data_IF_231529974456
#
_entry.id   IF_231529974456
#
_cell.length_a   1.000
_cell.length_b   1.000
_cell.length_c   1.000
_cell.angle_alpha   90.00
_cell.angle_beta   90.00
_cell.angle_gamma   90.00
#
_symmetry.space_group_name_H-M   'P 1'
#
loop_
_entity.id
_entity.type
_entity.pdbx_description
1 polymer ?
#
# COMPACT_ATOMS: atom_id res chain seq x y z
N UNK A 1 -33.61 11.09 14.31
CA UNK A 1 -33.74 11.41 13.21
C UNK A 1 -34.49 9.68 13.02
N UNK A 2 -35.62 9.52 12.38
CA UNK A 2 -36.07 8.14 12.25
C UNK A 2 -35.78 8.02 10.66
N UNK A 3 -34.76 8.28 9.80
CA UNK A 3 -33.93 8.06 8.37
C UNK A 3 -33.00 6.93 9.14
N UNK A 4 -32.96 6.11 8.27
CA UNK A 4 -32.19 4.90 8.13
C UNK A 4 -31.10 5.27 6.92
N UNK A 5 -29.78 5.22 7.66
CA UNK A 5 -28.39 5.89 6.40
C UNK A 5 -28.09 4.24 6.19
N UNK A 6 -27.13 4.66 4.98
CA UNK A 6 -26.75 2.99 4.74
C UNK A 6 -25.08 3.63 4.63
N UNK A 7 -24.14 2.65 4.62
CA UNK A 7 -22.65 3.32 4.15
C UNK A 7 -21.66 2.11 3.44
N UNK A 8 -21.29 2.54 2.64
CA UNK A 8 -20.22 1.83 2.13
C UNK A 8 -19.00 1.82 3.50
N UNK A 9 -18.63 -0.01 2.69
CA UNK A 9 -17.46 -0.02 4.10
C UNK A 9 -16.22 -0.21 3.15
N UNK A 10 -16.19 -0.24 1.99
CA UNK A 10 -14.82 -0.58 0.95
C UNK A 10 -13.69 -0.03 1.32
N UNK A 11 -14.02 1.45 1.62
CA UNK A 11 -13.42 2.09 1.89
C UNK A 11 -13.55 3.98 2.66
N UNK A 12 -12.43 3.99 3.38
CA UNK A 12 -13.49 5.60 3.91
C UNK A 12 -13.97 5.87 5.37
N UNK A 13 -14.21 7.69 5.19
CA UNK A 13 -15.14 7.46 6.63
C UNK A 13 -17.19 7.26 6.31
N UNK A 14 -17.21 6.93 7.52
CA UNK A 14 -18.42 6.34 8.17
C UNK A 14 -18.42 6.43 9.33
N UNK A 15 -20.06 6.88 9.53
CA UNK A 15 -20.43 7.16 11.24
C UNK A 15 -19.87 7.95 11.71
N UNK A 16 -19.38 9.37 11.12
CA UNK A 16 -18.47 10.51 11.44
C UNK A 16 -19.00 11.28 12.62
N UNK A 17 -17.78 10.79 13.31
CA UNK A 17 -18.09 11.46 15.22
C UNK A 17 -17.44 12.95 14.57
N UNK A 18 -18.91 14.15 15.22
CA UNK A 18 -18.67 15.38 14.93
C UNK A 18 -17.58 15.81 15.77
N UNK A 19 -17.07 15.54 16.70
CA UNK A 19 -15.82 15.67 17.49
C UNK A 19 -14.51 15.48 16.58
N UNK A 20 -14.32 14.35 15.74
CA UNK A 20 -12.94 14.06 14.94
C UNK A 20 -13.04 14.87 13.98
N UNK A 21 -14.18 14.94 13.18
CA UNK A 21 -14.36 16.23 12.41
C UNK A 21 -14.20 17.43 12.62
N UNK A 22 -14.48 17.99 13.98
CA UNK A 22 -13.83 19.45 14.53
C UNK A 22 -12.33 19.69 14.78
N UNK A 23 -11.63 18.30 15.39
CA UNK A 23 -10.42 18.97 15.98
C UNK A 23 -9.61 18.44 15.15
N UNK A 24 -9.53 17.38 14.16
CA UNK A 24 -8.72 16.38 13.56
C UNK A 24 -8.93 16.96 11.86
N UNK A 25 -9.87 16.99 11.43
CA UNK A 25 -10.63 16.85 9.76
C UNK A 25 -10.86 15.50 9.89
N UNK A 26 -12.07 15.17 8.70
CA UNK A 26 -12.73 13.66 8.18
C UNK A 26 -11.87 13.78 6.58
N UNK A 27 -10.56 13.81 6.49
CA UNK A 27 -9.64 14.39 5.18
C UNK A 27 -10.36 12.61 4.39
N UNK A 28 -10.63 12.81 3.25
CA UNK A 28 -10.23 11.08 3.03
C UNK A 28 -8.75 10.50 2.74
N UNK A 29 -8.45 9.57 1.93
CA UNK A 29 -6.93 9.22 1.97
C UNK A 29 -6.50 10.14 0.39
N UNK A 30 -7.06 9.88 -0.63
CA UNK A 30 -6.35 10.93 -1.09
C UNK A 30 -6.05 12.41 -0.83
N UNK A 31 -7.15 13.36 -0.20
CA UNK A 31 -7.28 14.33 0.62
C UNK A 31 -6.07 14.65 1.46
N UNK A 32 -5.45 13.70 1.82
CA UNK A 32 -4.51 13.18 2.83
C UNK A 32 -3.14 13.63 1.69
N UNK A 33 -3.21 12.63 0.98
CA UNK A 33 -1.92 12.68 -0.12
C UNK A 33 -1.58 14.33 -1.00
N UNK A 34 -2.77 14.70 -0.96
CA UNK A 34 -2.94 16.07 -1.43
C UNK A 34 -2.13 17.20 -0.94
N UNK A 35 -2.71 16.77 0.45
CA UNK A 35 -1.78 17.55 1.83
C UNK A 35 -0.49 17.54 1.87
N UNK A 36 0.46 16.24 1.60
CA UNK A 36 1.52 16.04 1.77
C UNK A 36 2.50 16.36 0.62
N UNK A 37 1.58 15.96 -0.75
CA UNK A 37 2.00 16.33 -1.78
C UNK A 37 2.37 18.45 -1.80
N UNK A 38 1.33 19.02 -1.10
CA UNK A 38 1.57 20.50 -1.17
C UNK A 38 2.34 20.43 -0.32
N UNK A 39 2.82 20.06 1.37
CA UNK A 39 3.52 20.50 2.19
C UNK A 39 5.13 20.86 1.58
N UNK A 40 5.20 19.25 1.27
CA UNK A 40 6.47 19.15 0.74
C UNK A 40 7.04 19.29 -0.92
N UNK A 41 6.09 19.76 -1.64
CA UNK A 41 6.25 20.58 -2.49
C UNK A 41 6.55 19.43 -4.03
N UNK A 42 5.67 17.98 -3.49
CA UNK A 42 5.76 17.06 -4.61
C UNK A 42 5.37 17.59 -6.17
N UNK A 43 6.24 17.26 -6.96
CA UNK A 43 5.39 17.68 -7.92
C UNK A 43 4.36 16.83 -8.59
N UNK A 44 3.30 17.04 -9.18
CA UNK A 44 2.43 15.98 -10.19
C UNK A 44 3.65 15.03 -11.16
N UNK A 45 4.32 15.87 -11.65
CA UNK A 45 5.33 14.87 -12.74
C UNK A 45 6.53 13.79 -11.89
N UNK A 46 7.37 14.17 -10.79
CA UNK A 46 7.22 12.97 -9.75
C UNK A 46 6.48 12.44 -9.38
N UNK A 47 5.03 12.15 -9.01
CA UNK A 47 4.27 11.34 -8.73
C UNK A 47 4.00 10.13 -9.85
N UNK A 48 4.00 11.01 -11.21
CA UNK A 48 3.33 10.36 -12.63
C UNK A 48 4.69 9.10 -12.79
N UNK A 49 6.51 9.98 -12.52
CA UNK A 49 7.21 9.25 -12.89
C UNK A 49 7.22 8.11 -11.97
N UNK A 50 7.02 8.44 -10.67
CA UNK A 50 7.29 7.33 -9.15
C UNK A 50 6.10 6.33 -9.88
N UNK A 51 4.93 6.46 -10.33
CA UNK A 51 4.43 5.19 -10.67
C UNK A 51 3.78 4.71 -11.62
N UNK A 52 5.12 5.30 -12.85
CA UNK A 52 5.03 4.41 -13.71
C UNK A 52 6.15 3.71 -14.15
N UNK A 53 7.26 4.30 -13.23
CA UNK A 53 8.61 3.04 -12.28
C UNK A 53 7.68 1.93 -11.64
N UNK A 54 6.62 2.03 -10.88
CA UNK A 54 6.55 1.16 -10.00
C UNK A 54 5.66 -0.19 -11.19
N UNK A 55 4.58 0.65 -12.12
CA UNK A 55 4.17 -0.56 -13.33
C UNK A 55 5.25 -1.33 -14.12
N UNK A 56 6.44 -0.73 -14.72
CA UNK A 56 7.44 -1.12 -15.18
C UNK A 56 8.41 -2.12 -14.13
N UNK A 57 8.54 -1.76 -13.03
CA UNK A 57 8.98 -3.26 -12.12
C UNK A 57 8.15 -4.29 -11.67
N UNK A 58 6.95 -4.06 -11.68
CA UNK A 58 5.72 -5.11 -11.26
C UNK A 58 5.77 -5.35 -12.53
N UNK A 59 5.65 -5.38 -13.42
CA UNK A 59 5.37 -5.81 -15.14
C UNK A 59 6.77 -6.95 -15.22
N UNK A 60 7.63 -6.19 -14.90
CA UNK A 60 8.78 -7.15 -14.98
C UNK A 60 9.50 -8.14 -13.98
N UNK A 61 8.25 -7.95 -12.85
CA UNK A 61 9.05 -9.22 -11.85
C UNK A 61 7.80 -9.87 -12.19
N UNK A 62 6.72 -10.17 -12.53
CA UNK A 62 5.88 -10.52 -12.95
C UNK A 62 6.41 -11.74 -13.98
N UNK A 63 6.91 -10.73 -15.02
CA UNK A 63 7.14 -11.67 -16.32
C UNK A 63 8.21 -11.96 -16.30
N UNK A 64 9.22 -12.16 -15.52
CA UNK A 64 10.51 -12.56 -14.90
C UNK A 64 9.66 -13.74 -14.12
N UNK A 65 8.71 -14.23 -13.49
CA UNK A 65 8.36 -15.40 -12.50
C UNK A 65 8.81 -14.66 -11.26
N UNK A 66 9.25 -13.99 -10.71
CA UNK A 66 9.63 -13.54 -9.42
C UNK A 66 8.20 -13.87 -8.21
N UNK A 67 7.30 -13.00 -9.29
CA UNK A 67 6.10 -12.87 -8.25
C UNK A 67 5.22 -14.52 -7.86
N UNK A 68 6.09 -15.33 -8.96
CA UNK A 68 4.97 -16.65 -9.25
C UNK A 68 6.09 -17.51 -7.88
N UNK A 69 6.84 -16.94 -7.45
CA UNK A 69 7.30 -18.00 -6.27
C UNK A 69 6.78 -17.45 -5.00
N UNK A 70 6.04 -16.49 -4.62
CA UNK A 70 5.16 -15.60 -4.05
C UNK A 70 3.67 -16.06 -4.06
N UNK A 71 3.14 -16.40 -4.78
CA UNK A 71 1.82 -16.61 -5.18
C UNK A 71 1.47 -18.60 -4.95
N UNK A 72 0.15 -18.14 -3.84
CA UNK A 72 -0.15 -19.82 -3.89
C UNK A 72 -1.65 -19.37 -5.11
N UNK A 73 -2.06 -20.35 -6.11
CA UNK A 73 -2.93 -19.56 -6.82
C UNK A 73 -4.59 -20.15 -5.83
N UNK A 74 -5.07 -19.06 -6.42
CA UNK A 74 -7.01 -19.32 -6.03
C UNK A 74 -7.27 -19.79 -6.34
N UNK A 75 -8.12 -21.45 -6.78
CA UNK A 75 -8.81 -22.60 -7.51
C UNK A 75 -10.61 -21.57 -6.91
N UNK A 76 -11.01 -20.99 -8.27
CA UNK A 76 -12.56 -20.83 -8.36
C UNK A 76 -13.18 -21.80 -9.16
N UNK A 77 -14.41 -22.32 -8.46
CA UNK A 77 -15.48 -23.44 -9.59
C UNK A 77 -16.49 -22.64 -9.58
N UNK A 78 -17.07 -22.53 -10.36
CA UNK A 78 -18.02 -21.72 -10.83
C UNK A 78 -19.27 -22.95 -11.02
N UNK A 79 -20.65 -22.90 -11.03
CA UNK A 79 -21.53 -24.03 -10.33
C UNK A 79 -21.82 -24.45 -11.88
N UNK A 80 -21.40 -24.42 -12.86
CA UNK A 80 -20.79 -25.45 -14.25
C UNK A 80 -19.79 -26.49 -14.03
N UNK A 81 -19.16 -26.18 -12.82
CA UNK A 81 -17.87 -27.27 -12.96
C UNK A 81 -16.48 -26.49 -13.74
N UNK A 82 -16.71 -25.56 -14.13
CA UNK A 82 -15.40 -24.88 -14.48
C UNK A 82 -14.05 -24.21 -13.78
N UNK A 83 -13.02 -24.68 -13.87
CA UNK A 83 -12.77 -24.43 -12.63
C UNK A 83 -11.07 -23.24 -13.42
N UNK A 84 -11.78 -22.18 -13.18
CA UNK A 84 -10.55 -21.01 -13.22
C UNK A 84 -9.21 -21.20 -11.89
N UNK A 85 -7.79 -20.70 -12.13
CA UNK A 85 -7.30 -20.71 -11.22
C UNK A 85 -6.17 -19.15 -11.30
N UNK A 86 -6.79 -18.28 -10.31
CA UNK A 86 -6.41 -16.95 -10.71
C UNK A 86 -4.89 -17.27 -10.02
N UNK A 87 -3.74 -16.87 -10.41
CA UNK A 87 -2.09 -17.07 -10.44
C UNK A 87 -0.86 -16.00 -10.49
N UNK A 88 -1.95 -14.83 -10.93
CA UNK A 88 -0.86 -13.43 -10.94
C UNK A 88 -1.63 -12.83 -10.50
N UNK A 89 -1.16 -11.69 -9.26
CA UNK A 89 -1.62 -10.27 -9.71
C UNK A 89 -2.25 -9.84 -11.23
N UNK A 90 -3.62 -9.19 -10.80
CA UNK A 90 -4.15 -8.62 -11.25
C UNK A 90 -4.27 -7.12 -11.69
N UNK A 91 -4.27 -5.91 -10.62
CA UNK A 91 -3.87 -4.93 -10.74
C UNK A 91 -3.17 -4.23 -11.51
N UNK A 92 -1.89 -4.88 -11.89
CA UNK A 92 -0.88 -4.39 -12.85
C UNK A 92 -1.65 -3.79 -14.22
N UNK A 93 -0.68 -2.16 -14.81
CA UNK A 93 -1.05 -1.99 -15.93
C UNK A 93 0.35 -1.80 -16.80
N UNK A 94 0.60 -3.15 -17.47
CA UNK A 94 1.74 -2.82 -18.10
C UNK A 94 2.23 -1.61 -19.46
N UNK A 95 0.98 -1.54 -19.76
CA UNK A 95 0.92 -1.02 -20.87
C UNK A 95 0.75 0.56 -20.61
N UNK A 96 0.88 1.44 -19.31
CA UNK A 96 1.10 2.41 -18.32
C UNK A 96 2.00 3.33 -19.20
N UNK A 97 1.64 4.51 -19.46
CA UNK A 97 3.09 5.57 -20.39
C UNK A 97 2.85 7.12 -19.39
N UNK A 98 3.69 7.48 -19.50
CA UNK A 98 4.06 9.00 -19.12
C UNK A 98 2.89 9.43 -19.86
N UNK A 99 2.86 9.86 -20.81
CA UNK A 99 1.57 10.44 -21.56
C UNK A 99 -0.01 10.03 -21.25
N UNK A 100 -0.21 8.94 -20.69
CA UNK A 100 -1.35 8.32 -20.26
C UNK A 100 -1.50 9.32 -19.00
N UNK A 101 -1.03 8.84 -17.84
CA UNK A 101 -0.84 9.26 -16.69
C UNK A 101 -0.75 10.62 -16.77
N UNK A 102 -0.21 11.87 -18.01
CA UNK A 102 -0.44 13.22 -17.51
C UNK A 102 -1.85 13.25 -17.86
N UNK A 103 -2.25 12.44 -18.81
CA UNK A 103 -3.56 13.24 -19.21
C UNK A 103 -4.68 12.59 -18.20
N UNK A 104 -4.68 12.04 -16.99
CA UNK A 104 -5.49 11.35 -16.09
C UNK A 104 -6.01 13.23 -15.31
N UNK A 105 -7.11 13.77 -14.68
CA UNK A 105 -7.56 14.20 -14.01
C UNK A 105 -7.39 14.16 -12.36
N UNK A 106 -7.09 14.74 -11.70
CA UNK A 106 -7.11 15.16 -10.33
C UNK A 106 -8.62 14.97 -10.05
N UNK A 107 -9.13 14.52 -9.53
CA UNK A 107 -11.04 14.50 -9.36
C UNK A 107 -10.75 14.78 -7.49
N UNK A 108 -9.70 14.72 -7.24
CA UNK A 108 -10.03 14.65 -5.03
C UNK A 108 -9.99 16.50 -4.53
N UNK A 109 -8.98 17.05 -5.51
CA UNK A 109 -9.00 18.43 -5.15
C UNK A 109 -9.01 19.33 -5.96
N UNK A 110 -9.35 20.31 -6.73
CA UNK A 110 -9.45 21.12 -7.53
C UNK A 110 -7.95 21.87 -7.97
N UNK A 111 -7.40 21.35 -9.13
CA UNK A 111 -5.97 21.86 -9.53
C UNK A 111 -4.69 20.68 -8.22
N UNK A 112 -5.41 19.52 -7.96
CA UNK A 112 -5.03 18.80 -7.17
C UNK A 112 -3.73 17.96 -8.10
N UNK A 113 -2.90 17.20 -7.51
CA UNK A 113 -1.65 16.54 -8.15
C UNK A 113 -2.28 14.91 -8.26
N UNK A 114 -3.10 14.36 -7.37
CA UNK A 114 -3.43 12.84 -6.94
C UNK A 114 -4.23 12.37 -7.81
N UNK A 115 -4.63 11.29 -8.86
CA UNK A 115 -4.96 10.41 -9.39
C UNK A 115 -5.13 9.06 -9.34
N UNK A 116 -6.02 8.82 -10.03
CA UNK A 116 -6.25 7.26 -10.43
C UNK A 116 -4.78 6.31 -10.95
N UNK A 117 -4.38 7.16 -11.30
CA UNK A 117 -2.64 6.50 -12.13
C UNK A 117 -1.55 6.56 -11.36
N UNK A 118 -1.32 7.46 -10.44
CA UNK A 118 -0.04 7.52 -9.57
C UNK A 118 -0.83 7.66 -7.68
N UNK A 119 -2.10 6.52 -7.39
CA UNK A 119 -2.58 6.24 -5.86
C UNK A 119 -3.04 4.64 -6.34
N UNK A 120 -2.39 3.65 -5.25
CA UNK A 120 -3.16 1.96 -5.60
C UNK A 120 -4.71 2.53 -5.36
N UNK A 121 -5.28 1.34 -5.87
CA UNK A 121 -6.97 1.01 -6.22
C UNK A 121 -7.02 0.21 -4.42
N UNK A 122 -8.22 -0.55 -4.80
CA UNK A 122 -8.97 -1.04 -3.87
C UNK A 122 -8.46 -2.52 -4.28
N UNK A 123 -8.19 -3.52 -3.30
CA UNK A 123 -7.84 -4.50 -3.60
C UNK A 123 -8.10 -5.98 -2.68
N UNK A 124 -8.28 -6.99 -3.38
CA UNK A 124 -9.01 -8.30 -2.60
C UNK A 124 -7.27 -9.36 -2.36
N UNK A 125 -7.23 -9.64 -1.42
CA UNK A 125 -5.68 -10.58 -1.21
C UNK A 125 -5.47 -11.13 0.51
N UNK A 126 -4.83 -12.23 0.27
CA UNK A 126 -4.47 -12.13 1.86
C UNK A 126 -2.94 -12.72 1.53
N UNK A 127 -2.31 -12.89 2.81
CA UNK A 127 -0.50 -13.44 2.72
C UNK A 127 -0.50 -13.91 4.33
N UNK A 128 0.08 -15.11 4.83
CA UNK A 128 0.75 -15.56 5.77
C UNK A 128 2.18 -15.55 5.69
N UNK A 129 2.63 -16.08 6.69
CA UNK A 129 4.29 -16.38 7.18
C UNK A 129 3.90 -16.94 8.53
N UNK A 130 5.35 -17.85 8.94
CA UNK A 130 5.45 -19.10 9.47
C UNK A 130 6.59 -18.32 10.37
N UNK A 131 6.45 -17.85 11.63
CA UNK A 131 7.43 -17.51 12.68
C UNK A 131 7.82 -18.33 13.44
N UNK A 132 8.50 -18.88 14.10
CA UNK A 132 9.01 -19.29 15.19
C UNK A 132 10.26 -19.15 15.57
N UNK A 133 10.62 -19.35 17.04
CA UNK A 133 12.06 -19.47 17.69
C UNK A 133 13.25 -20.51 16.74
N UNK A 134 13.86 -19.84 16.87
CA UNK A 134 15.13 -21.02 16.30
C UNK A 134 15.56 -22.20 16.91
N UNK A 135 15.00 -22.83 18.28
CA UNK A 135 14.70 -24.26 18.89
C UNK A 135 13.79 -24.92 18.04
N UNK A 136 12.35 -24.24 17.97
CA UNK A 136 11.03 -24.54 17.13
C UNK A 136 11.49 -24.39 15.88
N UNK A 137 11.79 -23.96 14.90
CA UNK A 137 12.80 -24.01 13.90
C UNK A 137 13.43 -25.20 13.48
N UNK A 138 14.46 -25.71 14.34
CA UNK A 138 15.07 -26.57 14.26
C UNK A 138 14.61 -28.16 14.30
N UNK A 139 13.65 -28.20 15.52
CA UNK A 139 13.02 -29.11 16.12
C UNK A 139 11.88 -29.40 14.98
N UNK A 140 11.34 -28.71 14.11
CA UNK A 140 10.45 -29.02 13.08
C UNK A 140 11.12 -29.16 11.40
N UNK A 141 12.04 -28.96 11.60
CA UNK A 141 12.88 -29.21 10.48
C UNK A 141 12.74 -27.53 9.27
N UNK A 142 12.19 -26.56 10.14
CA UNK A 142 12.30 -25.39 9.16
C UNK A 142 13.12 -24.52 8.74
N UNK A 143 13.41 -24.15 7.62
CA UNK A 143 14.04 -23.65 7.42
C UNK A 143 14.65 -21.63 7.41
N UNK A 144 15.31 -21.33 8.65
CA UNK A 144 15.14 -20.06 8.83
C UNK A 144 15.68 -18.99 7.84
N UNK A 145 14.67 -18.26 7.03
CA UNK A 145 15.00 -17.49 6.44
C UNK A 145 15.48 -15.52 6.37
N UNK A 146 14.86 -15.44 7.65
CA UNK A 146 15.29 -14.35 7.97
C UNK A 146 14.88 -14.17 9.49
N UNK A 147 15.16 -12.78 10.18
CA UNK A 147 15.09 -12.39 11.49
C UNK A 147 14.34 -11.22 11.81
N UNK A 148 13.43 -11.42 12.52
CA UNK A 148 12.89 -10.08 13.08
C UNK A 148 13.67 -9.46 13.70
N UNK A 149 13.80 -8.10 13.43
CA UNK A 149 15.41 -7.33 14.10
C UNK A 149 14.76 -6.42 15.27
N UNK A 150 13.44 -5.74 14.77
CA UNK A 150 13.06 -4.90 15.84
C UNK A 150 11.69 -4.24 15.27
N UNK A 151 10.60 -3.99 15.48
CA UNK A 151 9.30 -3.60 15.25
C UNK A 151 8.83 -2.14 16.10
N UNK A 152 8.37 -0.93 15.53
CA UNK A 152 8.53 0.41 15.78
C UNK A 152 7.25 0.85 15.56
N UNK A 153 6.04 1.47 16.37
CA UNK A 153 5.41 2.21 15.43
C UNK A 153 4.98 3.73 16.27
N UNK A 154 4.58 4.90 15.25
CA UNK A 154 4.65 6.15 15.47
C UNK A 154 3.41 7.07 15.17
N UNK A 155 2.82 8.44 15.83
CA UNK A 155 1.70 8.98 15.49
C UNK A 155 2.25 9.85 14.57
N UNK A 156 1.73 10.70 14.06
CA UNK A 156 1.07 11.83 13.01
C UNK A 156 -0.24 12.30 13.22
N UNK A 157 -0.09 13.86 13.24
CA UNK A 157 -1.31 14.21 12.77
C UNK A 157 -2.47 13.63 11.39
N UNK A 158 -3.55 13.67 11.42
CA UNK A 158 -4.60 12.55 10.59
C UNK A 158 -4.13 12.79 9.65
N UNK A 159 -4.64 14.37 9.02
CA UNK A 159 -4.29 14.94 7.89
C UNK A 159 -3.20 14.87 6.54
N UNK A 160 -2.38 14.30 7.50
CA UNK A 160 -0.81 13.94 7.26
C UNK A 160 -0.53 12.71 7.29
N UNK A 161 -0.98 11.89 7.26
CA UNK A 161 -0.93 10.06 7.74
C UNK A 161 -0.15 9.74 6.48
N UNK A 162 0.45 10.01 5.11
CA UNK A 162 1.28 9.41 4.61
C UNK A 162 2.59 9.78 4.77
N UNK A 163 3.08 10.78 5.92
CA UNK A 163 4.21 10.92 6.41
C UNK A 163 4.86 9.49 7.79
N UNK A 164 3.43 9.03 8.20
CA UNK A 164 3.70 8.22 9.29
C UNK A 164 5.10 7.31 9.35
N UNK A 165 5.25 6.60 7.97
CA UNK A 165 6.78 6.03 7.92
C UNK A 165 8.41 6.67 8.72
N UNK A 166 7.77 8.36 8.49
CA UNK A 166 9.37 8.78 9.06
C UNK A 166 9.60 8.92 10.38
N UNK A 167 8.70 9.13 11.24
CA UNK A 167 8.89 9.02 12.50
C UNK A 167 8.76 7.10 13.09
N UNK A 168 8.27 6.62 12.32
CA UNK A 168 8.39 4.76 12.71
C UNK A 168 9.79 4.38 12.29
N UNK A 169 10.11 4.85 10.87
CA UNK A 169 11.55 4.09 10.74
C UNK A 169 12.53 4.88 11.67
N UNK A 170 12.76 6.19 11.39
CA UNK A 170 13.51 6.72 12.86
C UNK A 170 14.10 6.03 14.15
N UNK A 171 12.51 5.72 14.71
CA UNK A 171 12.23 4.74 15.52
C UNK A 171 12.64 3.45 15.58
N UNK A 172 12.55 2.79 14.59
CA UNK A 172 12.84 1.57 14.20
C UNK A 172 14.23 1.24 13.95
N UNK A 173 14.88 1.94 13.55
CA UNK A 173 16.36 2.74 12.95
C UNK A 173 17.26 2.31 14.32
N UNK A 174 16.55 3.66 15.29
CA UNK A 174 17.51 3.80 16.56
C UNK A 174 17.53 2.47 17.82
N UNK A 175 16.05 1.92 17.79
CA UNK A 175 16.18 0.53 18.75
C UNK A 175 16.88 -0.16 17.96
N UNK A 176 17.23 -0.76 16.69
CA UNK A 176 17.88 -1.66 16.02
C UNK A 176 19.44 -1.38 16.43
N UNK A 177 19.77 0.17 16.63
CA UNK A 177 21.37 0.29 16.52
C UNK A 177 21.38 0.60 15.33
N UNK A 178 20.62 0.52 14.12
CA UNK A 178 20.91 0.89 12.62
C UNK A 178 20.51 1.93 12.14
N UNK A 179 21.25 2.16 10.85
CA UNK A 179 21.28 3.64 10.05
C UNK A 179 20.15 3.06 8.45
N UNK A 180 19.44 4.11 8.16
CA UNK A 180 19.51 3.78 7.00
C UNK A 180 20.07 3.14 5.60
N UNK A 181 21.28 3.46 5.46
CA UNK A 181 21.84 3.16 4.74
C UNK A 181 22.65 1.84 4.81
N UNK A 182 22.37 0.99 6.10
CA UNK A 182 22.45 -0.51 6.18
C UNK A 182 21.76 -1.57 5.47
N UNK A 183 20.43 -0.61 5.01
CA UNK A 183 19.35 -1.29 4.56
C UNK A 183 19.98 -1.57 2.65
N UNK A 184 19.86 -3.20 2.86
CA UNK A 184 19.95 -3.58 1.63
C UNK A 184 18.53 -3.12 0.37
N UNK A 185 17.64 -3.70 0.88
CA UNK A 185 16.21 -3.43 0.21
C UNK A 185 15.30 -2.60 1.34
N UNK A 186 14.42 -2.07 0.81
CA UNK A 186 13.45 -1.14 1.38
C UNK A 186 12.18 -1.25 0.83
N UNK A 187 11.36 -2.18 1.32
CA UNK A 187 9.37 -1.97 1.07
C UNK A 187 8.72 -0.95 1.34
N UNK A 188 8.54 0.11 0.91
CA UNK A 188 7.64 1.19 1.29
C UNK A 188 6.30 1.33 0.32
N UNK A 189 5.26 1.11 0.72
CA UNK A 189 4.14 1.06 0.41
C UNK A 189 3.53 2.24 -0.01
#
# INVERSE_FOLDING_TARGET
SRQAEMFDTTIGWRFVNPLMAQQFGTDSMPETAENVAELLKISREDQDSFALRSQQRTAKAQSSGILAEEIVPVVLKNKKGVVTEIQHDEHLRPETTLEQLRGLKAPFRANGVITAGNASGVNDGAAALIIASEQMAAAQGLTPRARIVAMATAGVEPRLMGLGPVPATRRVLERAGLSIHDMDVIELN
#
